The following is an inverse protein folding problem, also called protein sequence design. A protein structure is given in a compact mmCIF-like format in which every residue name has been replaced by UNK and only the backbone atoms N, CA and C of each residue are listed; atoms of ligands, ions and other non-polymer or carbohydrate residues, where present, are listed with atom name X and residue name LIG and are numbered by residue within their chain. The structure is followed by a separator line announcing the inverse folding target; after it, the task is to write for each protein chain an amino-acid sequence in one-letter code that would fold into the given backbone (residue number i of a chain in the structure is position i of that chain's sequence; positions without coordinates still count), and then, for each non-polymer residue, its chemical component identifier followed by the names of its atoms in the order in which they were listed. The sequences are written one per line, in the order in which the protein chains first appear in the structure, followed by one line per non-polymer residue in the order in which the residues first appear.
data_IF_942038074383
#
_entry.id   IF_942038074383
#
_cell.length_a   1.000
_cell.length_b   1.000
_cell.length_c   1.000
_cell.angle_alpha   90.00
_cell.angle_beta   90.00
_cell.angle_gamma   90.00
#
_symmetry.space_group_name_H-M   'P 1'
#
loop_
_entity.id
_entity.type
_entity.pdbx_description
1 polymer ?
#
# COMPACT_ATOMS: atom_id res chain seq x y z
N UNK A 1 3.26 4.63 16.30
CA UNK A 1 3.27 3.16 16.90
C UNK A 1 1.60 2.42 16.64
N UNK A 2 1.67 0.89 16.17
CA UNK A 2 0.49 0.62 15.85
C UNK A 2 0.57 -0.61 16.17
N UNK A 3 -0.20 -1.72 16.56
CA UNK A 3 -0.57 -2.97 16.77
C UNK A 3 -2.30 -3.49 15.83
N UNK A 4 -1.94 -4.53 14.92
CA UNK A 4 -2.99 -5.17 14.08
C UNK A 4 -3.44 -6.36 14.56
N UNK A 5 -4.53 -6.80 14.35
CA UNK A 5 -4.93 -8.49 14.39
C UNK A 5 -4.86 -8.96 12.89
N UNK A 6 -3.91 -10.03 12.34
CA UNK A 6 -4.07 -11.20 11.61
C UNK A 6 -6.10 -10.73 10.84
N UNK A 7 -6.29 -11.03 9.94
CA UNK A 7 -7.84 -11.86 9.37
C UNK A 7 -8.64 -12.45 10.29
N UNK A 8 -7.84 -14.00 10.36
CA UNK A 8 -7.54 -14.60 10.77
C UNK A 8 -7.76 -14.62 12.54
N UNK A 9 -7.25 -13.19 13.42
CA UNK A 9 -7.05 -13.34 14.57
C UNK A 9 -6.11 -14.00 15.35
N UNK A 10 -5.26 -14.98 14.31
CA UNK A 10 -4.65 -15.91 14.69
C UNK A 10 -2.91 -15.46 15.40
N UNK A 11 -2.86 -14.16 14.89
CA UNK A 11 -1.66 -13.24 14.82
C UNK A 11 -1.62 -11.98 15.15
N UNK A 12 -1.34 -11.43 15.67
CA UNK A 12 -0.61 -9.78 16.13
C UNK A 12 0.57 -9.23 15.51
N UNK A 13 0.65 -8.08 14.82
CA UNK A 13 1.67 -7.89 14.91
C UNK A 13 2.05 -6.36 15.39
N UNK A 14 3.31 -5.85 15.44
CA UNK A 14 3.37 -4.63 16.77
C UNK A 14 4.46 -4.07 15.99
N UNK A 15 4.27 -2.75 15.82
CA UNK A 15 5.34 -1.72 15.07
C UNK A 15 5.63 -0.75 16.12
N UNK A 16 7.14 -0.47 16.37
CA UNK A 16 7.60 0.24 17.37
C UNK A 16 8.73 1.44 16.96
N UNK A 17 8.90 2.17 17.73
CA UNK A 17 10.33 2.99 17.93
C UNK A 17 11.67 2.28 17.50
N UNK A 18 11.88 1.06 17.63
CA UNK A 18 13.11 0.36 17.55
C UNK A 18 12.94 0.19 16.50
N UNK A 19 12.11 0.78 15.16
CA UNK A 19 12.23 0.28 13.71
C UNK A 19 11.66 -1.35 13.40
N UNK A 20 11.38 -2.22 13.93
CA UNK A 20 10.37 -3.22 14.02
C UNK A 20 9.16 -3.51 13.55
N UNK A 21 9.00 -4.19 13.15
CA UNK A 21 7.72 -5.24 13.13
C UNK A 21 7.61 -6.55 13.51
N UNK A 22 7.14 -6.86 14.63
CA UNK A 22 6.77 -7.85 15.26
C UNK A 22 5.40 -8.80 15.38
N UNK A 23 5.81 -10.19 15.38
CA UNK A 23 4.62 -10.86 15.11
C UNK A 23 4.39 -11.84 16.23
N UNK A 24 3.25 -12.14 16.90
CA UNK A 24 2.79 -12.74 17.87
C UNK A 24 1.86 -13.78 17.68
N UNK A 25 1.86 -14.80 18.38
CA UNK A 25 0.48 -15.88 18.46
C UNK A 25 -0.08 -14.97 19.16
N UNK A 26 -1.65 -15.20 18.57
CA UNK A 26 -2.71 -14.17 19.59
C UNK A 26 -3.55 -14.91 20.68
N UNK A 27 -3.24 -16.12 20.28
CA UNK A 27 -3.92 -16.79 21.76
C UNK A 27 -2.59 -17.23 22.96
N UNK A 28 -1.69 -17.16 22.85
CA UNK A 28 -0.48 -18.05 23.61
C UNK A 28 0.29 -16.84 24.26
N UNK A 29 0.49 -15.57 23.13
CA UNK A 29 1.24 -14.58 23.65
C UNK A 29 2.76 -15.23 22.98
N UNK A 30 2.59 -16.33 22.40
CA UNK A 30 4.33 -16.76 22.43
C UNK A 30 5.13 -15.30 21.09
N UNK A 31 6.04 -15.43 20.66
CA UNK A 31 7.14 -14.43 19.90
C UNK A 31 7.40 -14.94 18.63
N UNK A 32 6.65 -14.31 17.28
CA UNK A 32 7.15 -14.81 15.97
C UNK A 32 8.38 -14.21 15.33
N UNK A 33 7.81 -14.11 14.49
CA UNK A 33 9.03 -13.70 13.30
C UNK A 33 9.20 -11.96 13.53
N UNK A 34 10.79 -11.31 13.69
CA UNK A 34 11.16 -9.80 14.14
C UNK A 34 11.22 -9.62 12.48
N UNK A 35 10.50 -8.74 11.96
CA UNK A 35 10.38 -7.82 10.61
C UNK A 35 11.61 -6.82 10.58
N UNK A 36 13.05 -6.58 10.16
CA UNK A 36 13.61 -5.38 10.45
C UNK A 36 14.35 -5.00 8.89
N UNK A 37 14.42 -3.38 8.94
CA UNK A 37 14.43 -2.98 7.25
C UNK A 37 13.95 -1.52 7.46
N UNK A 38 13.42 -1.12 8.19
CA UNK A 38 12.86 -0.06 8.54
C UNK A 38 14.12 0.11 9.22
N UNK A 39 14.51 2.16 8.61
CA UNK A 39 15.39 2.67 9.46
C UNK A 39 15.15 4.09 10.48
N UNK A 40 13.85 3.82 10.68
CA UNK A 40 12.98 4.55 11.55
C UNK A 40 11.77 4.31 12.41
N UNK A 41 11.33 4.88 12.88
CA UNK A 41 10.09 4.50 13.67
C UNK A 41 9.00 3.49 12.79
N UNK A 42 8.22 2.62 13.61
CA UNK A 42 7.24 1.98 12.42
C UNK A 42 5.62 3.18 13.03
N UNK A 43 5.40 3.49 12.10
CA UNK A 43 4.29 4.49 12.61
C UNK A 43 2.82 3.65 11.79
N UNK A 44 2.72 3.25 11.55
CA UNK A 44 1.16 2.17 10.93
C UNK A 44 1.62 1.18 10.06
N UNK A 45 0.52 -0.13 10.79
CA UNK A 45 0.75 -0.93 9.62
C UNK A 45 -0.68 -1.54 9.30
N UNK A 46 -0.89 -2.53 8.72
CA UNK A 46 -1.91 -3.50 8.16
C UNK A 46 -2.01 -4.84 7.93
N UNK A 47 -2.66 -6.16 7.61
CA UNK A 47 -2.51 -6.68 7.18
C UNK A 47 -3.15 -6.57 6.15
N UNK A 48 -2.73 -7.96 5.00
CA UNK A 48 -3.46 -7.91 3.97
C UNK A 48 -4.92 -8.95 4.27
N UNK A 49 -6.09 -8.72 3.39
CA UNK A 49 -7.47 -9.30 3.63
C UNK A 49 -7.16 -11.26 3.70
N UNK A 50 -5.62 -11.50 3.18
CA UNK A 50 -5.24 -12.75 2.79
C UNK A 50 -4.84 -13.61 4.34
N UNK A 51 -3.89 -12.28 5.52
CA UNK A 51 -3.72 -12.49 6.38
C UNK A 51 -2.10 -12.76 6.16
N UNK A 52 -1.63 -13.17 4.87
CA UNK A 52 -0.49 -13.59 4.35
C UNK A 52 1.27 -12.48 4.16
N UNK A 53 0.09 -11.50 4.12
CA UNK A 53 1.22 -10.65 4.18
C UNK A 53 0.68 -9.09 5.09
N UNK A 54 1.90 -8.19 5.72
CA UNK A 54 1.81 -6.95 6.71
C UNK A 54 2.34 -5.88 5.50
N UNK A 55 1.44 -4.69 5.34
CA UNK A 55 2.27 -3.20 4.83
C UNK A 55 2.39 -2.23 6.11
N UNK A 56 3.51 -1.97 6.15
CA UNK A 56 4.00 -1.25 7.46
C UNK A 56 4.12 0.40 6.69
N UNK A 57 4.40 1.25 7.22
CA UNK A 57 4.44 2.52 7.10
C UNK A 57 5.49 2.89 8.06
N UNK A 58 6.80 4.00 7.89
CA UNK A 58 7.47 4.54 8.86
C UNK A 58 7.67 5.90 8.47
N UNK A 59 8.42 6.52 9.74
CA UNK A 59 9.07 7.93 9.35
C UNK A 59 10.65 7.77 8.42
N UNK A 60 10.67 6.89 8.07
CA UNK A 60 11.78 6.43 7.34
C UNK A 60 11.13 7.39 5.59
N UNK A 61 10.13 7.49 5.37
CA UNK A 61 9.93 7.46 4.34
C UNK A 61 9.24 6.63 3.39
N UNK A 62 9.32 5.04 3.92
CA UNK A 62 8.60 4.28 3.29
C UNK A 62 7.72 3.33 3.16
N UNK A 63 7.23 2.82 2.66
CA UNK A 63 6.00 1.65 2.74
C UNK A 63 6.80 0.04 2.46
N UNK A 64 6.90 -0.57 3.55
CA UNK A 64 7.27 -1.99 3.40
C UNK A 64 6.01 -3.04 3.06
N UNK A 65 6.35 -4.14 2.20
CA UNK A 65 5.33 -5.18 3.12
C UNK A 65 6.29 -6.47 2.76
N UNK A 66 5.74 -7.24 3.57
CA UNK A 66 6.28 -8.37 4.02
C UNK A 66 5.79 -9.57 4.01
N UNK A 67 6.14 -10.59 4.33
CA UNK A 67 5.79 -11.76 3.87
C UNK A 67 5.56 -12.55 5.30
N UNK A 68 4.72 -13.29 5.95
CA UNK A 68 4.28 -12.93 7.37
C UNK A 68 5.06 -14.96 7.75
N UNK A 69 4.82 -16.17 7.13
CA UNK A 69 5.28 -16.77 6.83
C UNK A 69 7.09 -16.73 7.32
N UNK A 70 7.47 -16.01 6.02
CA UNK A 70 9.22 -16.64 5.80
C UNK A 70 9.53 -15.12 6.28
N UNK A 71 9.39 -13.85 6.82
CA UNK A 71 9.60 -12.80 7.75
C UNK A 71 10.30 -12.09 6.94
N UNK A 72 10.25 -12.13 5.58
CA UNK A 72 10.91 -11.71 4.52
C UNK A 72 10.24 -10.44 3.78
N UNK A 73 11.24 -9.15 3.46
CA UNK A 73 10.66 -7.67 3.10
C UNK A 73 10.55 -8.57 1.64
N UNK A 74 9.47 -8.24 1.08
CA UNK A 74 9.06 -8.44 -0.55
C UNK A 74 9.08 -7.50 -1.26
N UNK A 75 8.72 -5.86 -0.35
CA UNK A 75 8.92 -4.83 -1.57
C UNK A 75 9.30 -3.70 -0.41
N UNK A 76 9.65 -2.60 -1.10
CA UNK A 76 9.74 -1.25 -0.24
C UNK A 76 9.27 -0.48 -1.36
N UNK A 77 8.42 0.59 -0.97
CA UNK A 77 7.88 2.06 -1.71
C UNK A 77 8.33 3.09 -1.35
N UNK A 78 9.17 3.64 -2.17
CA UNK A 78 9.93 4.80 -1.32
C UNK A 78 9.12 6.32 -2.37
N UNK A 79 8.07 6.44 -2.55
CA UNK A 79 7.76 7.61 -3.30
C UNK A 79 6.73 8.66 -2.35
N UNK A 80 6.97 8.76 -0.57
CA UNK A 80 6.85 9.65 -0.17
C UNK A 80 8.40 10.90 0.64
N UNK A 81 7.56 11.85 0.66
CA UNK A 81 8.37 12.78 0.87
C UNK A 81 8.15 13.22 2.41
N UNK A 82 7.52 12.61 3.24
CA UNK A 82 7.05 12.60 4.92
C UNK A 82 6.91 11.50 5.67
N UNK A 83 6.62 11.13 6.44
CA UNK A 83 6.56 10.55 7.53
C UNK A 83 5.14 9.46 6.92
N UNK A 84 5.12 8.27 6.65
CA UNK A 84 3.95 7.62 6.09
C UNK A 84 3.02 7.24 7.10
N UNK A 85 1.85 8.56 7.86
CA UNK A 85 1.13 8.08 8.68
C UNK A 85 0.38 7.71 9.20
N UNK A 86 -0.69 6.62 7.87
CA UNK A 86 -1.58 6.15 7.92
C UNK A 86 -1.47 4.38 6.67
N UNK A 87 -1.57 3.48 6.78
CA UNK A 87 -2.05 2.71 5.73
C UNK A 87 -3.14 1.86 5.60
N UNK A 88 -3.95 1.31 4.99
CA UNK A 88 -5.19 0.45 4.81
C UNK A 88 -4.86 -0.07 3.27
N UNK A 89 -5.38 -1.29 3.78
CA UNK A 89 -5.31 -2.27 3.23
C UNK A 89 -7.03 -2.55 2.76
N UNK A 90 -7.25 -2.98 0.98
CA UNK A 90 -8.71 -3.24 0.62
C UNK A 90 -8.52 -4.13 -0.40
N UNK A 91 -8.93 -5.45 -0.76
CA UNK A 91 -9.27 -6.41 -1.67
C UNK A 91 -10.88 -6.36 -2.03
N UNK A 92 -10.54 -5.97 -3.43
CA UNK A 92 -12.03 -5.73 -4.11
C UNK A 92 -12.24 -6.34 -5.61
N UNK A 93 -13.68 -6.67 -6.22
CA UNK A 93 -13.45 -7.65 -7.31
C UNK A 93 -12.01 -7.06 -8.55
N UNK A 94 -11.55 -5.53 -8.42
CA UNK A 94 -10.69 -4.90 -9.61
C UNK A 94 -9.11 -5.09 -8.62
N UNK A 95 -9.57 -5.91 -7.72
CA UNK A 95 -7.90 -6.15 -7.43
C UNK A 95 -7.44 -5.81 -5.87
N UNK A 96 -6.15 -5.88 -5.26
CA UNK A 96 -6.07 -5.73 -4.06
C UNK A 96 -5.09 -3.97 -4.28
N UNK A 97 -5.04 -3.33 -3.04
CA UNK A 97 -5.32 -1.96 -3.40
C UNK A 97 -4.72 -1.75 -1.41
N UNK A 98 -3.42 -0.74 -1.54
CA UNK A 98 -3.18 -0.29 -0.41
C UNK A 98 -3.34 1.26 -0.45
N UNK A 99 -3.69 2.08 0.29
CA UNK A 99 -4.15 3.62 0.42
C UNK A 99 -3.29 3.85 1.78
N UNK A 100 -2.53 5.15 1.82
CA UNK A 100 -1.46 5.30 2.55
C UNK A 100 -1.62 7.19 2.53
N UNK A 101 -1.28 7.79 4.01
CA UNK A 101 -1.62 9.03 4.03
C UNK A 101 0.27 9.23 4.58
N UNK A 102 0.37 10.96 3.88
CA UNK A 102 1.88 11.17 4.33
C UNK A 102 1.55 12.41 5.10
N UNK A 103 2.81 12.51 5.40
CA UNK A 103 2.93 13.96 5.76
C UNK A 103 3.50 14.93 4.90
N UNK A 104 3.40 14.31 3.77
CA UNK A 104 3.77 15.17 2.47
C UNK A 104 2.24 15.99 2.19
N UNK A 105 1.60 16.26 3.18
CA UNK A 105 -0.63 15.77 3.10
C UNK A 105 -1.06 15.86 1.54
N UNK A 106 -0.34 14.51 1.53
CA UNK A 106 -0.95 14.04 0.36
C UNK A 106 -1.69 12.01 0.74
N UNK A 107 -2.60 11.83 0.15
CA UNK A 107 -2.95 10.57 0.00
C UNK A 107 -2.89 9.37 -0.89
N UNK A 108 -2.53 8.47 -1.09
CA UNK A 108 -1.78 8.15 -2.52
C UNK A 108 -2.58 6.08 -2.40
N UNK A 109 -3.32 6.15 -3.57
CA UNK A 109 -3.96 4.92 -3.36
C UNK A 109 -2.45 3.77 -4.76
N UNK A 110 -2.62 2.79 -3.92
CA UNK A 110 -1.39 1.77 -4.98
C UNK A 110 -2.30 0.36 -5.21
N UNK A 111 -1.57 0.18 -6.58
CA UNK A 111 -2.39 -1.42 -7.07
C UNK A 111 -1.07 -2.26 -6.48
N UNK A 112 -1.85 -3.66 -5.84
CA UNK A 112 -0.67 -4.14 -5.41
C UNK A 112 -0.91 -5.39 -6.51
N UNK A 113 -0.20 -5.95 -7.07
CA UNK A 113 -0.16 -7.17 -8.27
C UNK A 113 0.65 -8.11 -7.99
N UNK A 114 -0.07 -9.61 -8.50
CA UNK A 114 0.48 -10.87 -8.29
C UNK A 114 0.45 -11.27 -7.39
N UNK A 115 1.30 -11.95 -6.50
CA UNK A 115 1.54 -12.72 -5.48
C UNK A 115 2.06 -11.22 -4.37
N UNK A 116 1.24 -10.09 -4.62
CA UNK A 116 1.55 -8.96 -3.95
C UNK A 116 3.03 -8.39 -3.41
N UNK A 117 4.02 -9.03 -4.71
CA UNK A 117 5.56 -7.98 -4.50
C UNK A 117 5.44 -7.00 -5.22
N UNK A 118 4.47 -6.94 -6.26
CA UNK A 118 4.40 -5.71 -7.06
C UNK A 118 3.49 -4.73 -6.47
N UNK A 119 4.11 -3.27 -6.43
CA UNK A 119 2.95 -1.70 -5.98
C UNK A 119 3.22 -1.11 -7.04
N UNK A 120 2.31 -0.71 -7.84
CA UNK A 120 2.27 0.53 -8.55
C UNK A 120 1.46 1.62 -8.22
N UNK A 121 1.84 2.64 -8.02
CA UNK A 121 0.71 3.85 -8.09
C UNK A 121 -0.16 3.93 -8.67
N UNK A 122 -1.12 4.00 -8.30
CA UNK A 122 -2.51 4.26 -8.70
C UNK A 122 -3.21 5.41 -8.97
N UNK A 123 -3.14 6.24 -7.72
CA UNK A 123 -3.31 7.58 -7.74
C UNK A 123 -2.46 8.44 -6.66
N UNK A 124 -2.18 9.66 -6.78
CA UNK A 124 -1.87 10.36 -5.31
C UNK A 124 -3.15 11.84 -5.68
N UNK A 125 -3.53 11.84 -4.56
CA UNK A 125 -4.01 13.16 -4.07
C UNK A 125 -2.99 13.88 -3.00
N UNK A 126 -2.63 15.23 -3.58
CA UNK A 126 -2.56 16.72 -2.64
C UNK A 126 -3.55 17.20 -2.36
N UNK A 127 -3.55 18.09 -1.54
CA UNK A 127 -5.16 19.28 -1.55
C UNK A 127 -5.27 20.16 -2.76
N UNK A 128 -4.26 20.22 -3.65
CA UNK A 128 -4.02 21.41 -5.11
C UNK A 128 -3.92 20.81 -5.95
N UNK A 129 -3.68 19.28 -6.04
CA UNK A 129 -3.40 18.54 -7.33
C UNK A 129 -3.18 17.11 -6.67
N UNK A 130 -4.32 16.55 -8.12
CA UNK A 130 -4.54 15.02 -8.29
C UNK A 130 -3.56 14.66 -9.13
N UNK A 131 -2.78 13.73 -9.34
CA UNK A 131 -1.73 12.57 -10.18
C UNK A 131 -2.35 11.33 -10.22
N UNK A 132 -2.88 10.96 -11.30
CA UNK A 132 -3.44 9.35 -11.37
C UNK A 132 -2.33 9.14 -12.25
N UNK A 133 -2.34 8.01 -12.57
CA UNK A 133 -0.78 6.44 -13.24
C UNK A 133 -1.62 5.38 -13.92
N UNK A 134 -2.00 5.27 -14.88
CA UNK A 134 -2.53 3.86 -15.00
C UNK A 134 -4.02 3.38 -14.58
N UNK A 135 -4.90 4.76 -14.44
CA UNK A 135 -6.39 4.74 -14.73
C UNK A 135 -6.66 4.82 -16.11
N UNK A 136 -7.78 3.36 -15.87
CA UNK A 136 -8.18 3.44 -17.47
C UNK A 136 -9.80 4.15 -17.12
N UNK A 137 -9.62 5.20 -18.13
CA UNK A 137 -11.24 5.94 -18.20
C UNK A 137 -12.38 5.61 -19.45
N UNK A 138 -12.12 4.75 -19.81
CA UNK A 138 -12.56 4.76 -21.05
C UNK A 138 -14.41 4.06 -20.47
N UNK A 139 -14.57 3.80 -19.14
CA UNK A 139 -15.04 3.22 -18.31
C UNK A 139 -16.08 4.34 -17.81
N UNK A 140 -15.15 5.32 -17.67
CA UNK A 140 -15.97 6.17 -16.74
C UNK A 140 -17.25 7.55 -17.30
N UNK A 141 -18.81 7.24 -17.14
CA UNK A 141 -19.58 7.98 -17.13
C UNK A 141 -19.95 9.30 -16.26
N UNK A 142 -20.14 9.94 -17.11
CA UNK A 142 -20.57 11.68 -16.77
C UNK A 142 -19.20 12.66 -16.91
N UNK A 143 -18.70 12.35 -17.24
CA UNK A 143 -16.99 13.28 -17.13
C UNK A 143 -17.40 14.12 -18.42
N UNK A 144 -17.46 15.61 -18.32
CA UNK A 144 -16.70 16.51 -19.43
C UNK A 144 -15.68 15.95 -20.29
N UNK A 145 -15.86 16.68 -21.56
CA UNK A 145 -14.41 16.36 -22.21
C UNK A 145 -13.23 17.20 -21.78
N UNK A 146 -13.58 18.40 -21.44
CA UNK A 146 -12.25 19.31 -20.61
C UNK A 146 -11.70 17.93 -19.28
N UNK A 147 -12.59 17.72 -18.22
CA UNK A 147 -12.56 16.28 -17.55
C UNK A 147 -11.21 15.48 -18.01
N UNK A 148 -12.22 14.92 -19.09
CA UNK A 148 -10.87 13.48 -19.46
C UNK A 148 -9.56 13.92 -20.11
N UNK A 149 -9.66 15.28 -21.36
CA UNK A 149 -8.31 15.49 -21.51
C UNK A 149 -7.48 15.84 -19.93
N UNK A 150 -8.01 16.38 -19.17
CA UNK A 150 -7.15 17.06 -17.78
C UNK A 150 -6.48 15.97 -17.42
N UNK A 151 -7.53 14.63 -17.21
CA UNK A 151 -7.32 13.30 -16.68
C UNK A 151 -5.70 12.75 -17.65
N UNK A 152 -6.53 12.73 -18.88
CA UNK A 152 -5.03 12.10 -19.55
C UNK A 152 -4.12 12.93 -19.85
N UNK A 153 -3.55 14.23 -19.52
CA UNK A 153 -2.73 15.42 -19.29
C UNK A 153 -1.79 14.88 -18.05
N UNK A 154 -2.50 13.98 -17.36
CA UNK A 154 -1.82 13.84 -15.70
C UNK A 154 -1.93 12.64 -15.59
N UNK A 155 -2.05 11.78 -16.35
CA UNK A 155 -1.20 10.05 -16.90
C UNK A 155 -2.18 9.09 -16.95
N UNK A 156 -3.68 9.37 -16.73
CA UNK A 156 -4.78 8.80 -17.15
C UNK A 156 -4.07 7.99 -18.80
N UNK A 157 -4.74 6.75 -18.89
CA UNK A 157 -4.66 6.04 -19.77
C UNK A 157 -6.19 5.57 -20.65
N UNK A 158 -6.62 5.63 -22.01
CA UNK A 158 -7.46 4.89 -22.27
C UNK A 158 -6.90 3.47 -22.75
N UNK A 159 -7.73 2.79 -22.45
CA UNK A 159 -7.98 0.68 -22.53
C UNK A 159 -6.64 0.76 -23.01
N UNK A 160 -6.00 -0.26 -22.49
CA UNK A 160 -4.77 -0.68 -22.35
C UNK A 160 -5.15 -1.84 -23.79
N UNK A 161 -4.91 -1.31 -25.00
CA UNK A 161 -4.40 -2.19 -25.97
C UNK A 161 -3.68 -3.46 -25.76
N UNK A 162 -5.09 -4.52 -26.18
CA UNK A 162 -4.18 -6.06 -26.01
C UNK A 162 -3.29 -5.66 -26.95
N UNK A 163 -1.67 -6.09 -26.28
CA UNK A 163 -0.72 -6.36 -27.23
C UNK A 163 -0.95 -7.72 -27.27
N UNK A 164 -1.84 -8.53 -28.22
CA UNK A 164 -1.53 -9.53 -28.22
C UNK A 164 -0.84 -9.45 -29.60
N UNK A 165 -0.01 -10.28 -29.74
CA UNK A 165 1.01 -10.47 -30.98
C UNK A 165 1.47 -9.77 -31.96
N UNK A 166 3.14 -9.31 -32.14
CA UNK A 166 4.29 -9.63 -33.27
C UNK A 166 5.11 -9.98 -32.72
#
# INVERSE_FOLDING_TARGET
MSVVFSPSGQHIASGSWDKTVRLWDAQTGAPGAILSGHTSAVTSMVFSPSGQQIASGSDDKTVRLWDVEFGRCLTVVKDFHGTTACIAWNVNGNGSYLATGCGDSSVRLWQVIGDHHLVYLHWSSMQDRLVVSNINISKAQGLSRMNIKLLEQRGAVDDPISEEVR
#
